data_IF_743205452601
#
_entry.id   IF_743205452601
#
_cell.length_a   1.000
_cell.length_b   1.000
_cell.length_c   1.000
_cell.angle_alpha   90.00
_cell.angle_beta   90.00
_cell.angle_gamma   90.00
#
_symmetry.space_group_name_H-M   'P 1'
#
loop_
_entity.id
_entity.type
_entity.pdbx_description
1 polymer ?
#
# COMPACT_ATOMS: atom_id res chain seq x y z
N UNK A 1 24.12 15.81 -20.21
CA UNK A 1 22.80 14.63 -19.57
C UNK A 1 21.93 15.55 -18.64
N UNK A 2 20.94 15.90 -18.90
CA UNK A 2 20.09 16.36 -18.08
C UNK A 2 18.50 16.14 -18.16
N UNK A 3 18.34 15.10 -18.02
CA UNK A 3 16.89 14.62 -18.24
C UNK A 3 16.16 15.09 -16.97
N UNK A 4 16.12 15.41 -16.10
CA UNK A 4 16.04 15.26 -14.58
C UNK A 4 14.32 15.76 -14.58
N UNK A 5 14.06 16.50 -15.19
CA UNK A 5 12.42 16.83 -14.66
C UNK A 5 11.40 16.21 -15.80
N UNK A 6 11.64 16.13 -16.56
CA UNK A 6 10.60 15.76 -18.06
C UNK A 6 10.30 14.70 -17.96
N UNK A 7 11.61 13.65 -18.08
CA UNK A 7 11.39 11.89 -18.00
C UNK A 7 10.72 11.90 -16.47
N UNK A 8 10.58 13.00 -15.70
CA UNK A 8 10.21 12.30 -14.14
C UNK A 8 8.86 12.63 -14.25
N UNK A 9 8.27 13.99 -14.86
CA UNK A 9 6.95 14.01 -15.28
C UNK A 9 6.25 12.71 -15.86
N UNK A 10 7.03 12.69 -17.26
CA UNK A 10 6.15 11.53 -18.20
C UNK A 10 6.29 9.95 -17.36
N UNK A 11 7.46 9.92 -16.77
CA UNK A 11 7.28 8.85 -15.74
C UNK A 11 5.95 8.66 -14.32
N UNK A 12 5.49 10.01 -13.94
CA UNK A 12 4.40 10.21 -13.29
C UNK A 12 3.04 9.98 -14.20
N UNK A 13 3.42 10.58 -15.30
CA UNK A 13 2.58 10.66 -16.05
C UNK A 13 1.76 8.68 -16.69
N UNK A 14 2.78 8.91 -16.65
CA UNK A 14 2.72 6.87 -17.29
C UNK A 14 2.40 6.44 -16.34
N UNK A 15 2.89 6.33 -14.67
CA UNK A 15 2.22 6.01 -13.89
C UNK A 15 1.04 5.80 -13.40
N UNK A 16 0.42 7.27 -13.82
CA UNK A 16 -1.02 7.46 -13.71
C UNK A 16 -2.00 7.14 -14.49
N UNK A 17 -1.36 6.65 -15.74
CA UNK A 17 -1.68 6.03 -17.07
C UNK A 17 -2.03 4.93 -17.04
N UNK A 18 -1.66 4.00 -16.17
CA UNK A 18 -1.97 2.38 -15.75
C UNK A 18 -3.63 2.71 -15.36
N UNK A 19 -4.13 2.31 -16.31
CA UNK A 19 -5.70 1.59 -15.26
C UNK A 19 -5.41 1.21 -14.11
N UNK A 20 -5.79 1.99 -13.34
CA UNK A 20 -5.54 1.10 -12.04
C UNK A 20 -7.00 0.86 -11.97
N UNK A 21 -6.80 -0.95 -11.55
CA UNK A 21 -7.96 -1.35 -11.60
C UNK A 21 -8.51 -1.17 -9.95
N UNK A 22 -10.12 -0.89 -10.09
CA UNK A 22 -10.49 -0.50 -8.86
C UNK A 22 -10.05 -1.69 -7.77
N UNK A 23 -9.90 -1.18 -6.38
CA UNK A 23 -9.94 -2.02 -5.14
C UNK A 23 -10.50 -2.92 -5.08
N UNK A 24 -11.45 -3.25 -5.68
CA UNK A 24 -12.35 -4.77 -5.34
C UNK A 24 -12.47 -5.38 -6.56
N UNK A 25 -12.09 -5.24 -7.26
CA UNK A 25 -11.49 -5.88 -8.41
C UNK A 25 -10.56 -6.84 -8.34
N UNK A 26 -9.14 -5.85 -8.01
CA UNK A 26 -7.75 -6.32 -7.10
C UNK A 26 -8.45 -7.19 -6.47
N UNK A 27 -9.09 -7.20 -5.75
CA UNK A 27 -9.12 -8.02 -4.19
C UNK A 27 -9.75 -9.10 -5.30
N UNK A 28 -11.00 -9.20 -5.44
CA UNK A 28 -12.01 -10.18 -6.53
C UNK A 28 -11.34 -11.21 -7.13
N UNK A 29 -10.36 -10.19 -7.60
CA UNK A 29 -9.41 -11.40 -9.33
C UNK A 29 -8.45 -12.08 -8.59
N UNK A 30 -7.83 -11.34 -7.62
CA UNK A 30 -6.75 -12.03 -6.63
C UNK A 30 -7.45 -13.36 -5.75
N UNK A 31 -8.66 -13.44 -5.27
CA UNK A 31 -9.54 -14.47 -4.79
C UNK A 31 -9.79 -15.19 -5.42
N UNK A 32 -10.32 -15.11 -6.91
CA UNK A 32 -10.49 -16.14 -7.86
C UNK A 32 -9.35 -16.76 -8.10
N UNK A 33 -7.96 -16.34 -8.27
CA UNK A 33 -7.21 -16.61 -9.05
C UNK A 33 -5.83 -17.78 -7.88
N UNK A 34 -6.84 -17.55 -7.07
CA UNK A 34 -6.67 -18.11 -5.56
C UNK A 34 -5.05 -18.12 -4.94
N UNK A 35 -4.73 -16.56 -4.71
CA UNK A 35 -3.56 -15.78 -4.05
C UNK A 35 -3.86 -16.01 -2.48
N UNK A 36 -2.83 -16.30 -1.73
CA UNK A 36 -2.82 -16.67 -0.51
C UNK A 36 -2.47 -15.53 0.31
N UNK A 37 -2.20 -14.13 -0.61
CA UNK A 37 -1.67 -12.62 -0.02
C UNK A 37 -1.79 -12.11 -1.08
N UNK A 38 -2.03 -11.05 -0.61
CA UNK A 38 -2.43 -9.31 -1.11
C UNK A 38 -1.81 -8.64 -0.77
N UNK A 39 -0.56 -7.99 -1.34
CA UNK A 39 -0.45 -6.50 -1.11
C UNK A 39 -0.35 -5.36 -1.92
N UNK A 40 -0.94 -3.96 -0.96
CA UNK A 40 -1.48 -2.91 -2.14
C UNK A 40 -0.76 -1.98 -1.26
N UNK A 41 -0.42 -0.78 -2.02
CA UNK A 41 0.24 0.32 -1.72
C UNK A 41 -0.87 1.14 -2.12
N UNK A 42 -1.04 2.17 -1.26
CA UNK A 42 -2.44 3.17 -1.17
C UNK A 42 -2.14 4.30 -0.79
N UNK A 43 -2.78 5.81 -1.42
CA UNK A 43 -2.32 7.10 -1.03
C UNK A 43 -2.39 6.85 0.53
N UNK A 44 -1.98 7.87 1.36
CA UNK A 44 -1.53 7.88 2.91
C UNK A 44 -3.02 7.85 3.57
N UNK A 45 -3.99 8.95 2.91
CA UNK A 45 -4.93 9.48 3.43
C UNK A 45 -5.74 9.00 4.07
N UNK A 46 -6.27 7.93 3.14
CA UNK A 46 -7.64 7.13 3.10
C UNK A 46 -7.32 5.48 3.43
N UNK A 47 -7.52 5.30 4.56
CA UNK A 47 -7.47 3.36 5.10
C UNK A 47 -9.04 2.85 4.42
N UNK A 48 -9.92 3.34 4.41
CA UNK A 48 -11.39 3.19 4.66
C UNK A 48 -11.39 2.45 3.11
N UNK A 49 -11.01 3.11 1.89
CA UNK A 49 -11.53 2.40 0.81
C UNK A 49 -10.81 0.85 0.65
N UNK A 50 -9.52 0.78 1.13
CA UNK A 50 -8.82 -0.81 1.30
C UNK A 50 -9.28 -1.44 2.09
N UNK A 51 -9.66 -1.00 3.26
CA UNK A 51 -10.43 -2.26 4.38
C UNK A 51 -12.06 -2.34 3.87
N UNK A 52 -12.78 -1.43 3.29
CA UNK A 52 -13.56 -2.07 2.69
C UNK A 52 -13.40 -2.83 1.31
N UNK A 53 -12.71 -2.67 0.34
CA UNK A 53 -13.12 -3.92 -0.66
C UNK A 53 -12.12 -4.79 -0.13
N UNK A 54 -11.20 -4.83 0.71
CA UNK A 54 -10.95 -5.61 1.44
C UNK A 54 -11.85 -7.07 1.63
N UNK A 55 -12.68 -6.00 3.10
CA UNK A 55 -13.99 -7.09 3.57
C UNK A 55 -15.04 -7.42 2.67
N UNK A 56 -15.06 -6.70 1.90
CA UNK A 56 -15.92 -7.11 0.64
C UNK A 56 -16.38 -8.03 -0.18
N UNK A 57 -14.57 -8.39 -0.72
CA UNK A 57 -13.89 -9.28 -1.68
C UNK A 57 -13.26 -10.40 -0.51
N UNK A 58 -13.49 -10.59 0.57
CA UNK A 58 -13.51 -12.06 1.39
C UNK A 58 -12.01 -11.67 1.36
N UNK A 59 -11.52 -10.56 2.26
CA UNK A 59 -10.27 -10.54 2.44
C UNK A 59 -9.90 -10.28 3.84
N UNK A 60 -8.71 -9.70 4.99
CA UNK A 60 -8.54 -9.56 5.99
C UNK A 60 -7.38 -8.91 6.18
N UNK A 61 -7.50 -7.05 6.29
CA UNK A 61 -6.35 -7.03 6.95
C UNK A 61 -5.72 -6.80 8.20
N UNK A 62 -3.92 -7.62 7.92
CA UNK A 62 -3.06 -8.11 8.83
C UNK A 62 -2.08 -7.55 9.32
N UNK A 63 -1.90 -6.17 8.37
CA UNK A 63 -0.54 -5.19 8.52
C UNK A 63 -0.91 -3.99 7.84
N UNK A 64 -0.61 -2.49 8.31
CA UNK A 64 -0.45 -1.43 7.60
C UNK A 64 0.79 -1.26 7.93
N UNK A 65 2.12 -0.93 6.78
CA UNK A 65 2.94 -0.12 6.75
C UNK A 65 2.70 1.56 6.26
N UNK A 66 2.93 2.51 7.31
CA UNK A 66 3.12 3.72 6.77
C UNK A 66 4.32 4.36 6.27
N UNK A 67 4.59 4.69 4.93
CA UNK A 67 5.96 5.17 4.35
C UNK A 67 5.47 6.45 4.76
N UNK A 68 6.78 7.17 5.67
CA UNK A 68 7.10 8.22 5.90
C UNK A 68 8.56 8.70 4.96
N UNK A 69 8.68 9.81 4.38
CA UNK A 69 9.29 10.51 3.84
C UNK A 69 11.01 11.03 4.63
N UNK A 70 10.59 10.78 6.20
CA UNK A 70 11.51 11.31 6.90
C UNK A 70 10.63 11.42 8.74
N UNK A 71 11.96 11.60 9.44
CA UNK A 71 11.48 11.99 10.63
C UNK A 71 10.91 13.39 10.47
N UNK A 72 11.19 14.50 9.85
CA UNK A 72 10.56 15.37 10.00
C UNK A 72 9.39 15.59 9.29
N UNK A 73 8.99 14.66 8.43
CA UNK A 73 7.82 14.52 7.86
C UNK A 73 6.81 13.58 8.03
N UNK A 74 6.26 14.16 9.32
CA UNK A 74 5.31 12.94 9.83
C UNK A 74 4.13 12.04 9.27
N UNK A 75 3.96 13.05 8.14
CA UNK A 75 2.78 12.64 7.84
C UNK A 75 2.85 11.55 6.55
N UNK A 76 2.53 10.01 6.82
CA UNK A 76 2.94 9.17 5.70
C UNK A 76 2.51 9.71 3.94
N UNK A 77 3.17 9.29 3.16
CA UNK A 77 2.71 9.67 1.65
C UNK A 77 2.08 8.35 1.00
N UNK A 78 2.44 7.60 1.77
CA UNK A 78 1.69 5.99 1.22
C UNK A 78 1.31 5.12 2.20
N UNK A 79 0.51 3.87 2.39
CA UNK A 79 0.66 2.57 2.90
C UNK A 79 0.93 1.54 2.08
N UNK A 80 1.49 0.30 2.62
CA UNK A 80 1.37 -0.97 2.37
C UNK A 80 0.26 -1.61 3.18
N UNK A 81 -0.23 -2.36 2.53
CA UNK A 81 -1.35 -2.98 3.22
C UNK A 81 -0.84 -4.37 2.70
N UNK A 82 -0.87 -5.50 4.08
CA UNK A 82 -1.01 -7.02 3.49
C UNK A 82 -2.36 -7.19 3.91
N UNK A 83 -2.87 -8.20 2.68
CA UNK A 83 -4.26 -8.58 3.25
C UNK A 83 -3.96 -10.54 2.58
N UNK A 84 -4.81 -11.19 4.07
CA UNK A 84 -4.59 -12.72 3.70
C UNK A 84 -6.41 -12.74 3.83
N UNK A 85 -6.39 -13.80 2.72
CA UNK A 85 -8.04 -14.45 2.82
C UNK A 85 -8.49 -14.74 4.10
N UNK A 86 -9.69 -14.12 4.18
CA UNK A 86 -10.60 -14.39 5.36
C UNK A 86 -11.17 -15.99 5.89
N UNK A 87 -10.69 -16.60 6.72
CA UNK A 87 -11.30 -17.49 7.65
C UNK A 87 -12.65 -17.53 8.54
N UNK A 88 -13.41 -18.15 8.00
CA UNK A 88 -14.70 -18.41 8.37
C UNK A 88 -14.33 -19.23 9.74
N UNK A 89 -15.03 -18.24 11.30
CA UNK A 89 -14.91 -18.52 12.50
C UNK A 89 -13.60 -18.14 13.32
N UNK A 90 -12.99 -17.39 12.37
CA UNK A 90 -11.35 -16.88 13.24
C UNK A 90 -11.62 -15.63 13.34
N UNK A 91 -11.61 -14.86 14.61
CA UNK A 91 -11.22 -13.55 14.94
C UNK A 91 -10.64 -12.80 14.09
N UNK A 92 -11.08 -11.76 14.03
CA UNK A 92 -10.57 -10.60 13.24
C UNK A 92 -9.42 -9.88 13.84
N UNK A 93 -8.00 -10.38 13.13
CA UNK A 93 -6.64 -10.07 13.84
C UNK A 93 -6.86 -8.65 14.19
N UNK A 94 -6.33 -7.89 14.76
CA UNK A 94 -5.41 -7.13 15.19
C UNK A 94 -4.64 -6.08 13.79
N UNK A 95 -4.68 -5.32 13.72
CA UNK A 95 -4.38 -5.07 12.52
C UNK A 95 -2.65 -4.66 12.48
N UNK A 96 -1.42 -5.15 11.99
CA UNK A 96 -0.45 -4.64 12.77
C UNK A 96 0.29 -3.46 12.10
N UNK A 97 0.26 -2.51 13.10
CA UNK A 97 0.60 -0.89 12.12
C UNK A 97 2.06 -0.89 12.47
N UNK A 98 2.93 -0.87 11.56
CA UNK A 98 4.08 -0.18 11.64
C UNK A 98 4.64 1.08 10.90
N UNK A 99 5.80 1.66 10.75
CA UNK A 99 5.95 2.63 10.20
C UNK A 99 7.43 2.37 9.45
N UNK A 100 7.89 3.06 8.16
CA UNK A 100 9.13 2.66 7.71
C UNK A 100 8.76 4.24 7.52
N UNK A 101 10.53 4.36 7.26
CA UNK A 101 11.21 5.98 6.93
C UNK A 101 11.74 5.71 5.72
N UNK A 102 11.77 6.51 4.65
CA UNK A 102 12.17 6.69 3.33
C UNK A 102 13.77 6.93 3.45
N UNK A 103 13.81 8.04 4.25
CA UNK A 103 15.13 8.71 4.42
C UNK A 103 14.81 8.34 6.27
N UNK A 104 15.95 8.00 7.11
CA UNK A 104 16.92 8.09 8.18
C UNK A 104 16.40 9.64 8.71
N UNK A 105 17.28 9.59 10.48
CA UNK A 105 17.41 11.00 10.77
C UNK A 105 18.58 11.87 10.46
N UNK A 106 19.43 11.19 9.47
CA UNK A 106 20.60 12.21 9.08
C UNK A 106 20.68 12.31 7.81
N UNK A 107 19.04 12.11 6.95
CA UNK A 107 18.31 11.93 5.72
C UNK A 107 19.43 11.38 4.26
N UNK A 108 19.86 10.11 4.79
CA UNK A 108 20.26 8.74 4.48
C UNK A 108 19.29 7.86 4.23
N UNK A 109 19.04 7.63 2.72
CA UNK A 109 17.91 6.49 2.14
C UNK A 109 18.43 5.13 3.50
N UNK A 110 16.87 4.75 3.74
CA UNK A 110 17.21 3.61 4.98
C UNK A 110 17.67 2.11 4.45
N UNK A 111 17.95 1.36 5.13
CA UNK A 111 17.95 -0.08 4.51
C UNK A 111 16.94 -0.89 4.66
N UNK A 112 15.99 -0.30 5.25
CA UNK A 112 14.64 -1.31 6.10
C UNK A 112 13.24 -1.79 5.20
N UNK A 113 13.78 -2.10 3.71
CA UNK A 113 12.63 -1.98 3.09
C UNK A 113 12.95 -3.42 2.30
#
# INVERSE_FOLDING_TARGET
DREGPAAEQLSRRRALERDFMPLGSVCGVARREGCRELWILWGANEDAPVLQAAHAEGWTAVQATRLRRSVRRPLPFATVWRLLPREEGRAHPEVEENTLLWYDEDGTPSQAW
#
